data_IF_529683982181
#
_entry.id   IF_529683982181
#
_cell.length_a   1.000
_cell.length_b   1.000
_cell.length_c   1.000
_cell.angle_alpha   90.00
_cell.angle_beta   90.00
_cell.angle_gamma   90.00
#
_symmetry.space_group_name_H-M   'P 1'
#
loop_
_entity.id
_entity.type
_entity.pdbx_description
1 polymer ?
#
# COMPACT_ATOMS: atom_id res chain seq x y z
N UNK A 1 1.91 23.37 22.91
CA UNK A 1 2.81 22.00 22.17
C UNK A 1 1.83 20.52 22.63
N UNK A 2 0.58 20.46 23.18
CA UNK A 2 0.07 19.00 23.46
C UNK A 2 -0.91 18.86 21.58
N UNK A 3 -1.23 20.04 21.00
CA UNK A 3 -2.56 19.61 19.91
C UNK A 3 -1.94 18.25 19.05
N UNK A 4 -0.52 17.87 18.97
CA UNK A 4 0.16 17.23 17.96
C UNK A 4 -0.24 15.87 18.09
N UNK A 5 -0.04 15.41 20.02
CA UNK A 5 -0.60 13.85 20.41
C UNK A 5 -1.94 13.78 20.41
N UNK A 6 -2.64 14.44 20.67
CA UNK A 6 -4.27 14.35 20.38
C UNK A 6 -4.58 13.79 18.69
N UNK A 7 -4.31 15.38 17.98
CA UNK A 7 -4.38 14.87 16.42
C UNK A 7 -3.95 13.74 16.30
N UNK A 8 -2.72 13.01 16.15
CA UNK A 8 -2.39 11.40 16.03
C UNK A 8 -3.13 10.44 16.81
N UNK A 9 -3.25 10.50 18.06
CA UNK A 9 -4.00 9.62 18.46
C UNK A 9 -6.25 9.64 18.13
N UNK A 10 -6.13 11.15 17.65
CA UNK A 10 -7.84 10.86 16.79
C UNK A 10 -8.23 10.31 15.50
N UNK A 11 -6.80 10.92 14.76
CA UNK A 11 -6.54 10.09 13.17
C UNK A 11 -6.47 8.67 13.59
N UNK A 12 -5.78 8.25 14.39
CA UNK A 12 -5.53 6.61 14.60
C UNK A 12 -6.65 6.18 14.81
N UNK A 13 -7.58 6.66 15.85
CA UNK A 13 -8.62 5.78 16.26
C UNK A 13 -9.87 5.69 15.34
N UNK A 14 -9.79 6.77 14.32
CA UNK A 14 -10.99 6.95 12.92
C UNK A 14 -10.28 6.27 11.86
N UNK A 15 -9.17 5.79 11.65
CA UNK A 15 -8.65 4.98 10.42
C UNK A 15 -9.13 2.95 10.37
N UNK A 16 -9.91 2.93 9.48
CA UNK A 16 -10.10 1.65 8.81
C UNK A 16 -8.99 1.28 8.88
N UNK A 17 -8.48 -0.08 9.01
CA UNK A 17 -7.35 -0.80 8.74
C UNK A 17 -6.44 -0.59 7.06
N UNK A 18 -7.58 -0.12 6.39
CA UNK A 18 -7.41 -0.09 5.01
C UNK A 18 -6.53 1.42 4.96
N UNK A 19 -7.25 1.96 5.25
CA UNK A 19 -6.26 3.46 5.02
C UNK A 19 -5.10 3.73 5.60
N UNK A 20 -4.65 3.36 6.74
CA UNK A 20 -3.10 2.47 7.16
C UNK A 20 -2.54 2.25 5.86
N UNK A 21 -3.02 1.27 5.47
CA UNK A 21 -2.34 0.83 4.14
C UNK A 21 -1.79 1.55 2.75
N UNK A 22 -3.49 2.02 2.69
CA UNK A 22 -2.96 3.21 1.71
C UNK A 22 -2.33 4.80 1.78
N UNK A 23 -2.17 4.89 2.90
CA UNK A 23 -1.45 6.12 3.52
C UNK A 23 0.04 5.36 3.04
N UNK A 24 0.60 4.28 4.04
CA UNK A 24 1.76 3.90 3.69
C UNK A 24 2.21 3.66 2.46
N UNK A 25 1.88 2.96 1.31
CA UNK A 25 2.38 3.43 0.47
C UNK A 25 2.10 3.83 -0.74
N UNK A 26 1.14 5.01 -0.12
CA UNK A 26 0.89 5.98 -0.92
C UNK A 26 2.26 7.12 -0.93
N UNK A 27 2.74 7.18 -0.08
CA UNK A 27 3.74 8.25 0.94
C UNK A 27 5.28 7.70 0.42
N UNK A 28 4.95 6.53 0.30
CA UNK A 28 6.41 5.52 0.04
C UNK A 28 6.60 5.72 -1.61
N UNK A 29 5.75 5.26 -2.63
CA UNK A 29 5.83 6.16 -3.81
C UNK A 29 6.28 7.17 -3.93
N UNK A 30 5.18 8.46 -3.23
CA UNK A 30 5.52 9.62 -3.52
C UNK A 30 6.57 10.26 -3.18
N UNK A 31 7.41 9.62 -2.38
CA UNK A 31 8.33 10.05 -2.11
C UNK A 31 9.74 9.49 -3.25
N UNK A 32 9.49 8.36 -3.35
CA UNK A 32 10.53 8.07 -4.77
C UNK A 32 10.04 8.78 -5.75
N UNK A 33 8.98 9.07 -6.10
CA UNK A 33 8.78 9.88 -7.39
C UNK A 33 8.70 11.39 -7.19
N UNK A 34 8.74 12.30 -6.35
CA UNK A 34 9.05 13.40 -6.01
C UNK A 34 9.86 13.80 -5.13
N UNK A 35 10.58 12.87 -3.96
CA UNK A 35 11.59 13.19 -3.08
C UNK A 35 13.18 13.27 -3.85
N UNK A 36 13.56 11.80 -4.30
CA UNK A 36 14.52 10.83 -4.79
C UNK A 36 14.77 11.91 -6.11
N UNK A 37 13.76 12.43 -6.99
CA UNK A 37 14.83 12.46 -8.02
C UNK A 37 15.25 14.18 -7.85
N UNK A 38 15.14 14.99 -6.75
CA UNK A 38 15.80 16.54 -6.56
C UNK A 38 17.04 15.92 -5.58
N UNK A 39 17.51 14.47 -5.26
CA UNK A 39 18.85 14.08 -4.48
C UNK A 39 19.69 13.91 -5.40
N UNK A 40 19.61 13.16 -6.58
CA UNK A 40 20.40 12.65 -7.88
C UNK A 40 21.12 14.08 -8.30
N UNK A 41 22.87 13.70 -7.95
CA UNK A 41 23.27 14.57 -8.57
C UNK A 41 23.83 14.59 -10.26
N UNK A 42 24.29 16.08 -10.11
CA UNK A 42 24.89 16.47 -11.48
C UNK A 42 25.27 15.09 -12.15
N UNK A 43 24.76 14.49 -13.50
CA UNK A 43 25.56 14.07 -14.23
C UNK A 43 24.75 13.85 -15.72
N UNK A 44 25.32 13.45 -16.80
CA UNK A 44 25.58 13.73 -17.89
C UNK A 44 23.75 12.99 -18.38
N UNK A 45 22.83 12.15 -17.64
CA UNK A 45 22.21 12.13 -18.22
C UNK A 45 21.28 12.01 -17.21
N UNK A 46 21.32 13.10 -16.16
CA UNK A 46 20.47 13.43 -14.72
C UNK A 46 19.17 13.57 -15.58
N UNK A 47 18.47 14.19 -16.34
CA UNK A 47 17.15 14.41 -16.57
C UNK A 47 16.56 13.06 -16.90
N UNK A 48 17.18 12.04 -17.70
CA UNK A 48 16.86 10.43 -17.97
C UNK A 48 16.06 9.95 -16.98
N UNK A 49 17.25 9.58 -15.95
CA UNK A 49 16.81 9.47 -14.48
C UNK A 49 16.19 9.63 -13.73
N UNK A 50 15.90 10.98 -13.95
CA UNK A 50 14.31 11.76 -12.75
C UNK A 50 12.96 11.11 -13.84
N UNK A 51 13.06 10.86 -14.95
CA UNK A 51 11.56 10.81 -15.99
C UNK A 51 11.68 9.28 -15.60
N UNK A 52 12.71 8.51 -15.74
CA UNK A 52 12.77 6.94 -15.30
C UNK A 52 11.74 6.74 -14.07
N UNK A 53 12.71 7.62 -12.56
CA UNK A 53 11.95 7.13 -11.61
C UNK A 53 10.96 8.02 -11.05
N UNK A 54 10.37 8.84 -11.63
CA UNK A 54 8.95 9.11 -11.67
C UNK A 54 7.69 8.37 -12.66
N UNK A 55 8.39 8.12 -14.14
CA UNK A 55 6.97 7.30 -14.66
C UNK A 55 6.97 5.75 -14.30
N UNK A 56 8.17 5.23 -13.42
CA UNK A 56 8.50 3.57 -12.65
C UNK A 56 7.33 3.87 -11.04
N UNK A 57 7.49 5.19 -10.31
CA UNK A 57 6.79 5.37 -9.18
C UNK A 57 5.38 5.44 -8.85
N UNK A 58 5.29 5.78 -10.56
CA UNK A 58 3.93 6.53 -11.14
C UNK A 58 3.25 5.12 -11.39
N UNK A 59 3.65 4.19 -12.10
CA UNK A 59 3.21 2.68 -13.04
C UNK A 59 3.04 1.78 -11.77
N UNK A 60 4.14 1.81 -11.03
CA UNK A 60 3.88 0.98 -9.74
C UNK A 60 2.89 1.23 -8.42
N UNK A 61 2.70 2.57 -8.46
CA UNK A 61 1.63 2.63 -7.22
C UNK A 61 0.45 2.93 -8.13
N UNK A 62 0.21 3.12 -9.16
CA UNK A 62 -1.40 3.01 -10.23
C UNK A 62 -1.45 1.04 -10.26
N UNK A 63 -0.57 0.84 -10.16
CA UNK A 63 -0.50 -1.27 -10.21
C UNK A 63 -1.23 -1.12 -9.23
N UNK A 64 -0.37 -1.26 -8.45
CA UNK A 64 -1.02 -1.46 -7.05
C UNK A 64 -2.43 -0.76 -6.34
N UNK A 65 -2.55 -0.14 -6.70
CA UNK A 65 -3.68 0.60 -6.26
C UNK A 65 -5.38 -0.04 -6.67
N UNK A 66 -4.71 0.02 -8.51
CA UNK A 66 -5.98 -0.76 -8.49
C UNK A 66 -6.09 -2.34 -8.54
N UNK A 67 -5.27 -3.11 -7.98
CA UNK A 67 -5.49 -4.33 -7.32
C UNK A 67 -6.13 -4.44 -5.71
N UNK A 68 -5.60 -3.05 -5.54
CA UNK A 68 -5.82 -3.06 -3.86
C UNK A 68 -7.05 -2.20 -4.02
N UNK A 69 -7.36 -1.63 -4.45
CA UNK A 69 -9.04 -1.55 -4.69
C UNK A 69 -9.82 -2.52 -5.37
N UNK A 70 -9.43 -3.33 -6.23
CA UNK A 70 -10.03 -4.49 -6.65
C UNK A 70 -10.74 -5.66 -5.70
N UNK A 71 -9.87 -5.51 -4.42
CA UNK A 71 -10.20 -6.58 -3.29
C UNK A 71 -11.23 -5.51 -2.54
N UNK A 72 -11.35 -4.54 -2.43
CA UNK A 72 -11.95 -3.75 -0.84
C UNK A 72 -14.05 -3.69 -1.59
N UNK A 73 -14.06 -4.35 -0.66
CA UNK A 73 -15.26 -4.82 -0.16
C UNK A 73 -15.83 -5.78 -1.36
N UNK A 74 -15.26 -7.06 -1.02
CA UNK A 74 -15.24 -8.35 -1.99
C UNK A 74 -16.78 -8.56 -2.54
N UNK A 75 -17.61 -8.90 -3.41
CA UNK A 75 -18.94 -9.26 -3.69
C UNK A 75 -18.61 -11.21 -3.37
N UNK A 76 -17.55 -11.67 -3.83
CA UNK A 76 -17.72 -13.02 -3.61
C UNK A 76 -16.26 -13.68 -3.39
N UNK A 77 -16.59 -14.70 -2.10
CA UNK A 77 -15.31 -15.31 -1.51
C UNK A 77 -15.00 -16.96 -2.68
N UNK A 78 -13.94 -17.53 -2.27
CA UNK A 78 -13.48 -18.39 -2.77
C UNK A 78 -14.62 -19.51 -2.87
N UNK A 79 -14.88 -20.35 -3.88
CA UNK A 79 -15.82 -21.13 -3.65
C UNK A 79 -14.18 -22.70 -3.62
N UNK A 80 -14.87 -23.43 -2.37
CA UNK A 80 -14.12 -24.70 -2.22
C UNK A 80 -14.73 -25.62 -1.50
N UNK A 81 -14.52 -26.97 -1.89
CA UNK A 81 -15.04 -28.48 -1.25
C UNK A 81 -14.70 -28.20 0.33
N UNK A 82 -15.88 -28.73 0.95
CA UNK A 82 -15.78 -28.65 2.55
C UNK A 82 -14.54 -29.52 2.91
N UNK A 83 -13.68 -30.33 2.26
CA UNK A 83 -12.55 -31.09 2.80
C UNK A 83 -11.69 -30.58 2.81
N UNK A 84 -11.01 -29.30 1.18
CA UNK A 84 -10.53 -28.49 1.38
C UNK A 84 -10.59 -27.66 2.35
N UNK A 85 -11.60 -26.77 2.60
CA UNK A 85 -12.08 -26.17 3.92
C UNK A 85 -11.97 -26.07 5.34
N UNK A 86 -11.98 -27.58 5.25
CA UNK A 86 -11.62 -28.43 6.83
C UNK A 86 -10.42 -28.31 6.86
N UNK A 87 -9.36 -28.67 5.87
CA UNK A 87 -8.12 -28.84 6.14
C UNK A 87 -7.30 -27.39 6.12
N UNK A 88 -7.95 -26.60 5.58
CA UNK A 88 -7.38 -25.11 5.54
C UNK A 88 -7.34 -24.56 7.09
N UNK A 89 -8.30 -25.01 7.53
CA UNK A 89 -9.01 -24.41 9.06
C UNK A 89 -8.12 -24.76 10.18
N UNK A 90 -7.84 -26.25 9.85
CA UNK A 90 -6.74 -26.68 10.76
C UNK A 90 -4.92 -26.67 10.68
N UNK A 91 -4.88 -26.16 9.07
CA UNK A 91 -3.59 -25.59 8.63
C UNK A 91 -3.57 -23.75 9.79
N UNK A 92 -4.20 -23.22 9.78
CA UNK A 92 -4.41 -21.89 10.13
C UNK A 92 -4.91 -22.15 11.34
N UNK A 93 -4.73 -23.36 12.32
CA UNK A 93 -4.92 -23.42 13.38
C UNK A 93 -6.27 -22.77 14.26
N UNK A 94 -7.72 -22.69 13.41
CA UNK A 94 -8.82 -23.17 13.72
C UNK A 94 -8.96 -24.18 14.26
N UNK A 95 -8.95 -24.30 15.66
CA UNK A 95 -9.17 -25.23 16.77
C UNK A 95 -10.76 -25.78 16.45
N UNK A 96 -11.70 -27.00 16.31
CA UNK A 96 -12.42 -27.23 15.09
C UNK A 96 -13.80 -27.09 16.89
#
# INVERSE_FOLDING_TARGET
MQLIPCLFSVVYLSMEKFEITLIIVTVFWGLIGIVLPFLIPKGPHKRLVQIMLALTSACCWMFWLCFYLHQWKPLFGPQMESTHARMLRTIWGQEL
#
